data_IF_433511624412
#
_entry.id   IF_433511624412
#
_cell.length_a   1.000
_cell.length_b   1.000
_cell.length_c   1.000
_cell.angle_alpha   90.00
_cell.angle_beta   90.00
_cell.angle_gamma   90.00
#
_symmetry.space_group_name_H-M   'P 1'
#
loop_
_entity.id
_entity.type
_entity.pdbx_description
1 polymer ?
#
# COMPACT_ATOMS: atom_id res chain seq x y z
N UNK A 1 -32.58 -15.08 -9.09
CA UNK A 1 -32.24 -14.09 -8.00
C UNK A 1 -32.33 -12.91 -8.21
N UNK A 2 -32.85 -11.64 -7.62
CA UNK A 2 -32.78 -10.59 -7.90
C UNK A 2 -31.34 -9.76 -8.04
N UNK A 3 -31.09 -9.00 -8.68
CA UNK A 3 -30.05 -8.12 -9.39
C UNK A 3 -29.84 -7.42 -7.92
N UNK A 4 -28.81 -7.54 -7.30
CA UNK A 4 -28.37 -6.33 -6.05
C UNK A 4 -29.07 -5.17 -6.18
N UNK A 5 -29.87 -4.19 -5.22
CA UNK A 5 -29.89 -3.17 -5.93
C UNK A 5 -28.68 -2.12 -6.13
N UNK A 6 -28.05 -1.42 -6.70
CA UNK A 6 -27.02 -0.55 -6.99
C UNK A 6 -27.08 0.65 -5.59
N UNK A 7 -26.34 0.49 -5.57
CA UNK A 7 -26.32 1.44 -4.32
C UNK A 7 -25.14 2.55 -4.61
N UNK A 8 -26.22 3.98 -4.76
CA UNK A 8 -25.46 4.92 -5.19
C UNK A 8 -24.62 5.59 -3.28
N UNK A 9 -23.64 5.95 -3.27
CA UNK A 9 -23.17 6.50 -2.42
C UNK A 9 -22.67 7.68 -2.35
N UNK A 10 -23.41 8.62 -2.50
CA UNK A 10 -23.24 10.39 -2.68
C UNK A 10 -21.88 10.59 -2.28
N UNK A 11 -20.67 11.35 -2.59
CA UNK A 11 -19.66 12.34 -2.63
C UNK A 11 -19.75 13.03 -1.12
N UNK A 12 -21.02 13.72 -0.80
CA UNK A 12 -21.05 14.57 0.11
C UNK A 12 -21.28 13.32 1.84
N UNK A 13 -21.32 12.73 1.53
CA UNK A 13 -22.09 11.62 2.68
C UNK A 13 -21.09 11.61 3.77
N UNK A 14 -19.75 11.86 3.47
CA UNK A 14 -18.80 11.60 4.18
C UNK A 14 -17.93 9.92 4.62
N UNK A 15 -16.76 10.33 5.41
CA UNK A 15 -15.74 10.04 5.11
C UNK A 15 -16.43 7.99 5.59
N UNK A 16 -17.28 7.83 6.44
CA UNK A 16 -18.12 6.30 6.42
C UNK A 16 -19.22 6.01 5.99
N UNK A 17 -19.57 6.67 4.57
CA UNK A 17 -20.65 6.48 3.93
C UNK A 17 -20.34 5.26 3.24
N UNK A 18 -19.86 4.78 2.92
CA UNK A 18 -19.42 3.32 2.34
C UNK A 18 -19.55 1.86 3.66
N UNK A 19 -18.76 2.34 4.76
CA UNK A 19 -19.39 1.25 5.23
C UNK A 19 -20.20 1.53 6.05
N UNK A 20 -21.04 2.41 6.12
CA UNK A 20 -22.77 2.36 6.63
C UNK A 20 -23.18 1.70 5.35
N UNK A 21 -23.07 2.45 4.78
CA UNK A 21 -23.78 1.48 3.08
C UNK A 21 -23.89 -0.27 3.51
N UNK A 22 -22.58 -0.92 3.26
CA UNK A 22 -22.38 -1.84 3.55
C UNK A 22 -22.45 -2.58 5.03
N UNK A 23 -22.51 -2.14 6.22
CA UNK A 23 -23.52 -2.17 7.13
C UNK A 23 -25.04 -2.42 7.09
N UNK A 24 -25.60 -1.46 6.44
CA UNK A 24 -26.81 -1.72 6.60
C UNK A 24 -27.25 -3.13 5.35
N UNK A 25 -26.41 -3.40 4.54
CA UNK A 25 -26.60 -4.41 3.53
C UNK A 25 -26.24 -6.11 4.60
N UNK A 26 -25.63 -5.92 5.92
CA UNK A 26 -25.41 -6.76 6.76
C UNK A 26 -23.82 -7.68 6.25
N UNK A 27 -22.93 -6.62 6.00
CA UNK A 27 -21.76 -6.82 6.23
C UNK A 27 -21.08 -6.51 7.55
N UNK A 28 -20.93 -7.49 8.32
CA UNK A 28 -20.39 -6.63 9.71
C UNK A 28 -18.83 -6.05 10.17
N UNK A 29 -18.05 -6.97 9.00
CA UNK A 29 -16.53 -6.82 9.26
C UNK A 29 -16.06 -6.31 7.57
N UNK A 30 -16.03 -4.82 7.78
CA UNK A 30 -15.58 -4.23 6.20
C UNK A 30 -13.94 -3.73 6.40
N UNK A 31 -13.23 -4.42 5.93
CA UNK A 31 -11.86 -4.37 6.42
C UNK A 31 -11.51 -3.38 5.02
N UNK A 32 -10.78 -1.99 5.31
CA UNK A 32 -10.09 -1.51 4.25
C UNK A 32 -8.94 -1.60 4.25
N UNK A 33 -8.18 -1.17 2.80
CA UNK A 33 -6.50 -1.71 2.86
C UNK A 33 -5.70 -0.69 1.77
N UNK A 34 -4.97 0.24 2.59
CA UNK A 34 -3.74 0.87 1.92
C UNK A 34 -2.19 0.28 1.38
N UNK A 35 -1.60 1.58 0.96
CA UNK A 35 -0.30 1.16 0.77
C UNK A 35 0.62 2.62 1.36
N UNK A 36 1.91 2.44 1.51
CA UNK A 36 2.94 3.74 1.44
C UNK A 36 4.16 3.27 1.10
N UNK A 37 4.39 4.90 0.29
CA UNK A 37 5.89 4.34 -0.24
C UNK A 37 5.81 3.48 -1.63
N UNK A 38 4.82 3.31 -2.53
CA UNK A 38 4.96 2.37 -3.65
C UNK A 38 5.43 3.31 -4.80
N UNK A 39 5.70 4.86 -4.87
CA UNK A 39 6.47 5.88 -5.47
C UNK A 39 7.88 6.06 -5.06
N UNK A 40 8.46 5.56 -3.73
CA UNK A 40 9.73 5.85 -3.28
C UNK A 40 10.45 4.19 -4.07
N UNK A 41 11.73 5.67 -4.22
CA UNK A 41 12.84 4.53 -4.65
C UNK A 41 13.97 4.13 -3.79
N UNK A 42 13.88 4.19 -2.35
CA UNK A 42 14.37 3.55 -1.35
C UNK A 42 13.59 3.31 -0.07
N UNK A 43 13.59 1.80 0.85
CA UNK A 43 13.19 1.65 1.75
C UNK A 43 12.09 0.94 1.23
N UNK A 44 11.03 0.56 2.19
CA UNK A 44 10.17 -1.04 2.18
C UNK A 44 9.14 -0.45 1.71
N UNK A 45 8.57 -1.49 0.86
CA UNK A 45 6.90 -0.90 1.02
C UNK A 45 5.98 -1.23 2.16
N UNK A 46 5.23 -0.59 2.70
CA UNK A 46 4.26 -0.80 3.61
C UNK A 46 2.84 -1.30 2.88
N UNK A 47 1.99 -1.84 3.69
CA UNK A 47 0.73 -2.23 3.10
C UNK A 47 -0.01 -2.83 4.96
N UNK A 48 -1.27 -1.53 4.80
CA UNK A 48 -1.93 -2.22 5.66
C UNK A 48 -3.29 -2.58 5.52
N UNK A 49 -4.15 -3.48 6.98
CA UNK A 49 -5.56 -3.39 6.86
C UNK A 49 -5.89 -3.10 7.70
N UNK A 50 -7.02 -2.28 7.88
CA UNK A 50 -7.93 -1.87 9.11
C UNK A 50 -9.73 -2.25 8.31
N UNK A 51 -10.26 -2.50 10.28
CA UNK A 51 -11.25 -3.22 10.47
C UNK A 51 -11.65 -2.40 11.40
N UNK A 52 -12.68 -1.18 11.21
CA UNK A 52 -13.19 -0.29 12.35
C UNK A 52 -14.74 -0.52 12.81
N UNK A 53 -14.98 -0.84 13.70
CA UNK A 53 -16.25 -0.89 14.62
C UNK A 53 -17.10 -0.12 13.65
N UNK A 54 -18.50 -0.74 14.14
CA UNK A 54 -19.48 -0.07 13.38
C UNK A 54 -19.68 1.05 14.18
N UNK A 55 -20.76 1.64 13.74
CA UNK A 55 -20.99 3.28 14.38
C UNK A 55 -20.23 4.35 15.60
N UNK A 56 -21.16 4.73 16.37
CA UNK A 56 -19.92 5.92 17.23
C UNK A 56 -18.61 5.23 17.50
N UNK A 57 -18.42 4.44 17.97
CA UNK A 57 -17.12 3.02 18.36
C UNK A 57 -16.00 3.43 17.36
N UNK A 58 -16.51 2.89 16.25
CA UNK A 58 -15.69 3.37 14.92
C UNK A 58 -15.20 4.71 14.42
N UNK A 59 -15.77 5.43 14.82
CA UNK A 59 -16.02 7.45 14.20
C UNK A 59 -14.52 7.52 14.97
N UNK A 60 -13.68 7.80 14.48
CA UNK A 60 -11.95 8.74 14.83
C UNK A 60 -11.97 9.92 14.57
N UNK A 61 -11.83 10.55 15.62
CA UNK A 61 -11.19 12.34 15.29
C UNK A 61 -10.56 12.52 15.08
N UNK A 62 -10.53 13.49 13.66
CA UNK A 62 -9.68 14.10 12.79
C UNK A 62 -9.25 12.84 11.51
N UNK A 63 -9.58 11.32 11.38
CA UNK A 63 -9.08 10.74 10.66
C UNK A 63 -9.58 11.39 9.03
N UNK A 64 -8.41 10.94 8.37
CA UNK A 64 -8.78 11.74 6.87
C UNK A 64 -7.79 10.91 5.77
N UNK A 65 -7.15 10.96 5.06
CA UNK A 65 -6.51 10.60 4.14
C UNK A 65 -5.00 11.50 4.64
N UNK A 66 -4.23 10.57 4.92
CA UNK A 66 -2.70 10.54 5.82
C UNK A 66 -1.99 11.50 5.04
N UNK A 67 -1.93 11.74 4.29
CA UNK A 67 -1.56 13.04 3.11
C UNK A 67 -1.69 14.22 3.86
N UNK A 68 -2.77 14.75 3.78
CA UNK A 68 -3.93 15.78 4.38
C UNK A 68 -3.78 16.63 5.95
N UNK A 69 -2.65 15.24 6.83
CA UNK A 69 -2.40 15.10 8.31
C UNK A 69 -1.32 15.89 8.26
N UNK A 70 -1.35 16.76 9.41
CA UNK A 70 0.48 16.77 9.30
C UNK A 70 1.21 15.70 10.47
N UNK A 71 1.87 16.01 10.39
CA UNK A 71 2.80 14.34 11.37
C UNK A 71 2.81 14.57 12.48
N UNK A 72 2.15 15.37 13.25
CA UNK A 72 1.96 15.50 14.72
C UNK A 72 0.27 14.75 14.78
N UNK A 73 -0.55 15.75 13.74
CA UNK A 73 -1.95 14.94 13.26
C UNK A 73 -2.38 13.22 13.37
N UNK A 74 -1.31 12.55 12.09
CA UNK A 74 -1.13 11.54 11.76
C UNK A 74 -0.41 10.53 13.49
N UNK A 75 -0.17 10.92 13.79
CA UNK A 75 0.92 10.24 15.17
C UNK A 75 -0.50 9.50 15.80
N UNK A 76 -1.43 10.95 16.42
CA UNK A 76 -2.64 10.94 16.88
C UNK A 76 -3.81 10.05 16.57
N UNK A 77 -3.89 10.48 15.08
CA UNK A 77 -4.99 9.19 14.64
C UNK A 77 -4.60 7.71 14.49
N UNK A 78 -3.42 7.45 14.01
CA UNK A 78 -2.29 6.46 14.54
C UNK A 78 -2.72 6.05 15.78
N UNK A 79 -2.71 6.18 16.70
CA UNK A 79 -2.66 5.93 18.32
C UNK A 79 -3.90 5.76 18.36
N UNK A 80 -5.12 6.25 17.98
CA UNK A 80 -6.90 6.26 17.90
C UNK A 80 -7.00 4.81 16.81
N UNK A 81 -6.28 5.14 15.58
CA UNK A 81 -7.02 3.66 14.82
C UNK A 81 -6.30 2.44 15.99
N UNK A 82 -5.46 2.19 16.07
CA UNK A 82 -4.68 1.04 16.91
C UNK A 82 -5.29 0.73 18.07
N UNK A 83 -6.30 1.63 18.97
CA UNK A 83 -6.52 1.72 20.35
C UNK A 83 -7.77 0.98 20.05
N UNK A 84 -9.04 1.70 18.49
CA UNK A 84 -10.12 1.58 18.20
C UNK A 84 -10.74 0.43 17.42
N UNK A 85 -9.77 0.99 16.56
CA UNK A 85 -10.09 -0.71 15.44
C UNK A 85 -10.35 -1.74 15.76
N UNK A 86 -10.91 -2.62 15.33
CA UNK A 86 -11.43 -4.27 15.53
C UNK A 86 -10.46 -5.29 15.20
N UNK A 87 -9.75 -5.08 14.43
CA UNK A 87 -9.04 -5.54 13.98
C UNK A 87 -7.88 -4.20 12.74
N UNK A 88 -6.57 -4.97 12.72
CA UNK A 88 -5.80 -3.92 11.88
C UNK A 88 -4.24 -4.67 12.10
N UNK A 89 -3.71 -4.67 10.65
CA UNK A 89 -2.50 -5.34 10.16
C UNK A 89 -1.54 -4.42 9.58
N UNK A 90 -0.11 -4.52 9.24
CA UNK A 90 0.77 -4.18 8.54
C UNK A 90 1.94 -5.21 8.02
N UNK A 91 2.02 -4.88 7.22
CA UNK A 91 2.80 -5.77 5.88
C UNK A 91 4.18 -4.79 5.81
N UNK A 92 5.00 -5.22 6.17
CA UNK A 92 6.72 -4.80 5.57
C UNK A 92 7.36 -5.56 4.57
N UNK A 93 7.37 -4.91 3.04
CA UNK A 93 7.56 -5.73 2.24
C UNK A 93 9.82 -5.27 1.94
N UNK A 94 10.53 -5.53 2.13
CA UNK A 94 11.82 -5.01 2.02
C UNK A 94 12.02 -4.62 -0.01
N UNK A 95 13.14 -3.80 0.09
CA UNK A 95 12.92 -3.04 -0.63
C UNK A 95 13.44 -4.16 -2.31
N UNK A 96 14.52 -5.46 -1.58
CA UNK A 96 14.92 -7.04 -2.71
C UNK A 96 13.44 -7.35 -2.63
N UNK A 97 12.40 -7.85 -1.98
CA UNK A 97 11.15 -8.16 -2.44
C UNK A 97 10.46 -7.38 -3.59
N UNK A 98 10.67 -6.01 -3.14
CA UNK A 98 10.14 -5.55 -4.25
C UNK A 98 10.58 -5.68 -5.51
N UNK A 99 12.04 -5.90 -6.13
CA UNK A 99 12.51 -6.19 -6.94
C UNK A 99 12.53 -7.39 -7.81
N UNK A 100 12.91 -7.93 -6.51
CA UNK A 100 12.59 -9.57 -7.16
C UNK A 100 11.04 -9.49 -7.83
N UNK A 101 10.01 -9.23 -7.23
CA UNK A 101 8.01 -9.68 -7.63
C UNK A 101 7.90 -8.72 -8.73
N UNK A 102 8.90 -7.41 -8.49
CA UNK A 102 8.07 -6.16 -9.41
C UNK A 102 7.50 -5.58 -8.50
N UNK A 103 7.27 -4.18 -8.53
CA UNK A 103 6.51 -3.67 -7.76
C UNK A 103 4.97 -3.65 -7.85
N UNK A 104 4.23 -3.77 -8.74
CA UNK A 104 3.11 -4.25 -9.04
C UNK A 104 2.66 -5.59 -8.14
N UNK A 105 3.27 -6.65 -8.37
CA UNK A 105 3.05 -7.28 -8.04
C UNK A 105 3.00 -7.60 -6.33
N UNK A 106 4.25 -7.24 -6.35
CA UNK A 106 4.48 -6.79 -4.52
C UNK A 106 3.45 -6.60 -3.75
N UNK A 107 3.13 -5.04 -3.97
CA UNK A 107 1.84 -4.12 -3.68
C UNK A 107 0.69 -4.85 -3.60
N UNK A 108 0.23 -5.63 -4.61
CA UNK A 108 -1.26 -6.62 -4.54
C UNK A 108 -0.81 -7.54 -3.73
N UNK A 109 0.01 -8.49 -3.39
CA UNK A 109 0.67 -9.65 -2.59
C UNK A 109 0.55 -9.01 -0.95
N UNK A 110 1.14 -7.93 -0.81
CA UNK A 110 1.27 -6.87 0.50
C UNK A 110 -0.37 -6.80 0.82
N UNK A 111 -1.24 -6.48 0.25
CA UNK A 111 -2.36 -6.18 0.34
C UNK A 111 -3.34 -6.81 0.84
N UNK A 112 -3.05 -8.07 -0.23
CA UNK A 112 -3.93 -9.35 0.30
C UNK A 112 -3.22 -9.68 1.65
N UNK A 113 -1.90 -10.15 1.60
CA UNK A 113 -0.87 -10.67 2.79
C UNK A 113 -2.04 -9.77 4.66
N UNK A 114 -2.05 -8.66 4.04
CA UNK A 114 -2.69 -7.47 5.07
C UNK A 114 -3.78 -8.12 5.49
N UNK A 115 -4.72 -8.24 4.35
CA UNK A 115 -6.30 -8.30 4.94
C UNK A 115 -6.28 -10.06 5.26
N UNK A 116 -5.39 -10.96 4.71
CA UNK A 116 -5.34 -12.42 4.95
C UNK A 116 -5.16 -12.46 6.67
N UNK A 117 -4.24 -11.73 7.42
CA UNK A 117 -3.70 -11.84 8.48
C UNK A 117 -4.34 -11.08 9.69
N UNK A 118 -5.47 -10.43 9.33
CA UNK A 118 -6.56 -9.84 10.15
C UNK A 118 -6.68 -10.82 11.42
N UNK A 119 -7.18 -10.29 12.55
CA UNK A 119 -7.60 -11.21 13.83
C UNK A 119 -9.06 -11.60 13.97
N UNK A 120 -9.51 -10.43 12.47
CA UNK A 120 -11.12 -10.33 12.71
C UNK A 120 -11.02 -10.93 11.18
N UNK A 121 -11.76 -12.03 10.87
CA UNK A 121 -12.27 -12.40 9.35
C UNK A 121 -13.12 -11.46 8.77
N UNK A 122 -12.62 -10.45 7.53
CA UNK A 122 -13.44 -9.51 6.89
C UNK A 122 -14.49 -10.06 5.93
N UNK A 123 -16.39 -9.68 6.31
CA UNK A 123 -17.09 -10.36 4.88
C UNK A 123 -16.69 -9.38 3.93
N UNK A 124 -16.27 -8.33 3.71
CA UNK A 124 -16.25 -7.18 2.79
C UNK A 124 -14.85 -6.95 2.68
N UNK A 125 -14.41 -6.41 1.50
CA UNK A 125 -12.98 -5.23 1.31
C UNK A 125 -13.19 -4.48 0.58
N UNK A 126 -12.43 -3.19 1.28
CA UNK A 126 -12.40 -1.87 0.55
C UNK A 126 -10.89 -1.30 0.65
N UNK A 127 -10.12 -1.28 -1.07
CA UNK A 127 -8.93 -1.51 -1.56
C UNK A 127 -8.86 0.07 -2.39
N UNK A 128 -7.92 0.63 -1.62
CA UNK A 128 -7.70 1.89 -2.67
C UNK A 128 -6.69 1.35 -3.80
N UNK A 129 -7.56 2.11 -4.53
CA UNK A 129 -7.19 2.06 -6.20
C UNK A 129 -7.22 0.84 -7.05
N UNK A 130 -7.18 -0.39 -7.38
CA UNK A 130 -7.27 -1.43 -7.77
C UNK A 130 -7.76 -2.55 -7.21
N UNK A 131 -8.29 -3.13 -7.90
CA UNK A 131 -9.17 -4.22 -8.26
C UNK A 131 -7.67 -5.77 -7.54
N UNK A 132 -7.85 -6.49 -6.45
CA UNK A 132 -7.39 -7.53 -6.20
C UNK A 132 -8.01 -8.80 -6.02
N UNK A 133 -7.75 -9.45 -6.96
CA UNK A 133 -8.65 -11.18 -7.04
C UNK A 133 -7.71 -12.12 -5.69
N UNK A 134 -8.52 -12.89 -5.80
CA UNK A 134 -7.83 -14.24 -4.83
C UNK A 134 -7.83 -13.41 -2.97
N UNK A 135 -9.04 -12.90 -2.55
CA UNK A 135 -9.37 -12.15 -1.31
C UNK A 135 -9.99 -13.21 -0.55
N UNK A 136 -10.51 -13.96 -1.19
CA UNK A 136 -12.18 -15.45 -0.49
C UNK A 136 -12.95 -14.21 -0.16
N UNK A 137 -13.07 -13.12 -0.46
CA UNK A 137 -14.35 -12.51 0.32
C UNK A 137 -14.77 -10.99 -0.94
N UNK A 138 -15.82 -11.24 -1.12
CA UNK A 138 -16.05 -9.71 -1.57
C UNK A 138 -15.19 -8.53 -1.88
N UNK A 139 -14.87 -7.68 -2.78
CA UNK A 139 -14.27 -6.55 -2.76
C UNK A 139 -14.51 -5.43 -3.54
N UNK A 140 -14.19 -4.48 -3.13
CA UNK A 140 -14.26 -3.07 -4.59
C UNK A 140 -13.23 -2.11 -4.17
N UNK A 141 -12.57 -2.15 -5.32
CA UNK A 141 -11.51 -1.37 -5.47
C UNK A 141 -12.24 0.00 -5.49
N UNK A 142 -11.35 1.32 -4.83
CA UNK A 142 -12.14 2.33 -4.76
C UNK A 142 -11.31 3.36 -4.84
N UNK A 143 -11.23 4.24 -5.88
CA UNK A 143 -10.73 5.23 -6.43
C UNK A 143 -10.33 6.41 -5.24
N UNK A 144 -9.03 6.97 -4.79
CA UNK A 144 -8.88 7.69 -3.49
C UNK A 144 -9.89 7.26 -2.61
N UNK A 145 -9.77 5.67 -2.19
CA UNK A 145 -9.98 5.49 -1.14
C UNK A 145 -10.22 5.58 0.23
N UNK A 146 -8.94 6.12 0.34
CA UNK A 146 -8.14 6.88 1.80
C UNK A 146 -8.96 8.36 1.89
N UNK A 147 -9.87 9.09 1.04
CA UNK A 147 -10.06 9.56 1.26
C UNK A 147 -12.23 10.12 1.14
N UNK A 148 -12.62 8.25 0.88
CA UNK A 148 -14.24 8.01 0.22
C UNK A 148 -14.67 6.87 1.90
N UNK A 149 -13.23 6.42 2.49
CA UNK A 149 -13.89 5.17 3.26
C UNK A 149 -12.86 5.46 4.41
N UNK A 150 -13.52 5.29 5.60
CA UNK A 150 -12.95 5.41 6.73
C UNK A 150 -12.22 4.53 7.35
N UNK A 151 -12.26 3.05 7.00
CA UNK A 151 -11.50 1.93 6.96
C UNK A 151 -9.95 2.08 5.97
N UNK A 152 -10.19 2.74 4.80
CA UNK A 152 -9.07 2.75 4.00
C UNK A 152 -8.37 4.09 4.02
N UNK A 153 -9.16 4.81 5.03
CA UNK A 153 -8.48 5.93 5.58
C UNK A 153 -7.27 5.45 6.61
N UNK A 154 -7.95 4.55 7.23
CA UNK A 154 -7.41 4.37 8.82
C UNK A 154 -6.16 3.53 8.24
N UNK A 155 -5.84 2.53 7.35
CA UNK A 155 -5.21 1.57 6.38
C UNK A 155 -4.60 2.62 6.13
N UNK A 156 -4.52 3.62 5.64
CA UNK A 156 -3.12 4.73 5.27
C UNK A 156 -2.26 5.45 6.05
N UNK A 157 -2.96 5.78 7.36
CA UNK A 157 -2.40 6.25 8.51
C UNK A 157 -1.65 5.10 9.03
N UNK A 158 -1.99 3.99 9.06
CA UNK A 158 -1.41 2.77 9.54
C UNK A 158 0.10 2.69 9.21
N UNK A 159 -0.04 2.42 7.52
CA UNK A 159 0.76 2.10 6.28
C UNK A 159 2.50 3.68 6.31
N UNK A 160 1.53 4.76 6.39
CA UNK A 160 2.06 5.27 6.14
C UNK A 160 3.33 6.06 7.78
N UNK A 161 2.61 5.87 8.72
CA UNK A 161 3.05 6.08 10.19
C UNK A 161 4.00 4.91 10.40
N UNK A 162 3.62 4.01 10.34
CA UNK A 162 4.95 2.78 10.24
C UNK A 162 6.22 2.95 9.03
N UNK A 163 5.76 3.13 7.90
CA UNK A 163 6.64 3.32 6.98
C UNK A 163 7.78 4.55 7.12
N UNK A 164 7.05 5.81 7.73
CA UNK A 164 7.75 7.15 8.10
C UNK A 164 9.07 6.92 9.12
N UNK A 165 8.34 6.00 9.93
CA UNK A 165 8.92 5.32 11.52
C UNK A 165 10.45 4.76 10.59
N UNK A 166 10.38 3.88 9.84
CA UNK A 166 11.30 2.65 9.35
C UNK A 166 11.96 4.00 8.52
N UNK A 167 11.91 4.99 8.31
CA UNK A 167 13.12 5.78 7.13
C UNK A 167 13.42 6.43 8.15
N UNK A 168 13.09 6.83 9.47
CA UNK A 168 13.55 7.74 10.25
C UNK A 168 14.78 6.67 11.07
N UNK A 169 14.68 5.09 11.10
CA UNK A 169 15.53 4.35 11.70
C UNK A 169 16.69 4.29 10.80
N UNK A 170 15.99 4.01 9.15
CA UNK A 170 17.06 3.89 8.00
C UNK A 170 17.91 5.30 8.16
N UNK A 171 17.61 6.39 8.12
CA UNK A 171 18.29 7.54 7.91
C UNK A 171 19.52 7.32 9.59
N UNK A 172 19.59 6.44 10.79
CA UNK A 172 20.30 6.52 11.60
C UNK A 172 21.59 5.59 10.82
N UNK A 173 21.17 4.17 10.09
CA UNK A 173 21.95 3.34 9.33
C UNK A 173 22.95 4.36 8.04
N UNK A 174 22.04 4.40 7.69
CA UNK A 174 22.35 5.44 6.20
C UNK A 174 22.24 6.74 6.40
N UNK A 175 23.06 8.24 7.26
CA UNK A 175 22.87 9.27 7.17
C UNK A 175 23.06 10.26 6.22
N UNK A 176 23.83 9.59 5.07
CA UNK A 176 24.58 10.64 4.37
C UNK A 176 23.35 10.06 2.97
N UNK A 177 22.04 9.71 2.80
CA UNK A 177 21.13 9.88 2.05
C UNK A 177 20.14 10.53 3.07
N UNK A 178 19.95 11.14 3.59
CA UNK A 178 18.54 11.75 4.19
C UNK A 178 17.28 11.60 4.17
N UNK A 179 17.38 9.94 4.61
CA UNK A 179 16.26 9.55 4.72
C UNK A 179 15.24 9.64 5.48
N UNK A 180 15.45 10.25 6.46
CA UNK A 180 14.35 10.83 7.32
C UNK A 180 13.68 12.26 7.55
N UNK A 181 14.09 13.10 5.50
CA UNK A 181 13.55 14.20 5.91
C UNK A 181 12.48 13.59 4.19
N UNK A 182 13.04 12.76 2.98
CA UNK A 182 12.13 12.76 2.22
C UNK A 182 12.07 11.59 1.73
N UNK A 183 11.84 10.60 3.06
CA UNK A 183 11.61 9.29 3.06
C UNK A 183 11.37 8.45 1.98
N UNK A 184 12.71 8.18 1.06
CA UNK A 184 13.29 7.60 -0.03
C UNK A 184 12.83 8.14 -1.01
N UNK A 185 11.53 9.14 -1.52
CA UNK A 185 11.48 9.68 -2.67
C UNK A 185 12.47 10.63 -3.02
N UNK A 186 11.97 10.39 -4.94
CA UNK A 186 12.49 11.08 -5.24
C UNK A 186 12.58 12.31 -5.13
N UNK A 187 13.82 13.28 -4.73
CA UNK A 187 14.11 14.51 -4.80
C UNK A 187 15.10 14.95 -5.52
N UNK A 188 15.63 16.44 -5.37
CA UNK A 188 16.90 16.84 -5.48
C UNK A 188 18.05 16.58 -4.77
N UNK A 189 17.71 16.47 -3.52
CA UNK A 189 18.69 16.19 -2.16
C UNK A 189 18.97 14.55 -2.36
N UNK A 190 18.02 13.67 -2.51
CA UNK A 190 18.09 12.38 -2.58
C UNK A 190 19.02 11.98 -4.26
N UNK A 191 18.56 12.35 -5.08
CA UNK A 191 19.36 12.43 -6.44
C UNK A 191 20.74 12.47 -6.28
N UNK A 192 21.18 13.92 -4.98
CA UNK A 192 22.46 14.05 -5.22
C UNK A 192 23.11 13.42 -4.33
N UNK A 193 22.79 13.02 -3.61
CA UNK A 193 23.35 11.76 -2.69
C UNK A 193 23.38 10.43 -3.10
N UNK A 194 22.53 10.04 -4.23
CA UNK A 194 22.79 8.65 -5.13
C UNK A 194 23.82 9.20 -5.95
N UNK A 195 24.36 10.46 -6.68
CA UNK A 195 25.20 11.01 -7.46
C UNK A 195 26.67 10.76 -6.84
N UNK A 196 26.55 11.36 -5.37
CA UNK A 196 28.11 11.31 -4.47
C UNK A 196 28.07 9.60 -4.03
N UNK A 197 27.54 9.29 -3.59
CA UNK A 197 27.08 7.69 -2.58
C UNK A 197 27.21 6.11 -3.58
N UNK A 198 26.45 6.27 -4.87
CA UNK A 198 25.95 5.48 -5.22
C UNK A 198 24.63 4.92 -4.58
N UNK A 199 24.18 3.97 -5.09
CA UNK A 199 22.84 3.02 -4.16
C UNK A 199 23.45 2.26 -2.88
N UNK A 200 22.33 2.36 -1.80
CA UNK A 200 23.18 1.52 -0.89
C UNK A 200 22.23 0.35 -1.19
N UNK A 201 21.68 -0.66 -0.04
CA UNK A 201 20.76 -2.08 -0.36
C UNK A 201 19.64 -1.24 0.13
N UNK A 202 19.54 -0.69 0.54
CA UNK A 202 17.73 -0.26 0.90
C UNK A 202 17.24 0.35 -0.97
N UNK A 203 17.89 0.75 -1.24
CA UNK A 203 17.50 1.31 -2.83
C UNK A 203 16.61 0.35 -3.84
N UNK A 204 15.94 0.23 -4.31
CA UNK A 204 14.89 -0.07 -5.25
C UNK A 204 15.86 -0.07 -6.14
N UNK A 205 16.52 -1.37 -7.23
CA UNK A 205 17.00 -1.24 -8.23
C UNK A 205 15.91 -1.16 -9.50
N UNK A 206 15.06 -1.87 -9.33
CA UNK A 206 13.92 -1.36 -10.74
C UNK A 206 13.57 -0.10 -10.69
N UNK A 207 13.63 1.14 -10.10
CA UNK A 207 13.58 2.24 -10.45
C UNK A 207 14.61 3.03 -10.87
N UNK A 208 14.41 3.72 -12.13
CA UNK A 208 15.29 3.67 -13.34
C UNK A 208 16.51 4.76 -12.49
N UNK A 209 16.68 6.07 -11.51
CA UNK A 209 16.65 6.99 -10.58
C UNK A 209 18.20 6.31 -9.83
N UNK A 210 17.73 4.80 -9.66
CA UNK A 210 18.28 3.82 -9.09
C UNK A 210 19.42 3.22 -10.06
N UNK A 211 18.53 2.67 -10.92
CA UNK A 211 19.37 1.37 -11.78
C UNK A 211 20.55 2.21 -12.76
N UNK A 212 20.62 3.67 -13.33
CA UNK A 212 21.10 4.76 -13.77
C UNK A 212 22.61 4.82 -12.99
N UNK A 213 22.38 4.75 -11.66
CA UNK A 213 23.71 4.83 -10.73
C UNK A 213 24.14 3.24 -10.02
N UNK A 214 23.63 2.06 -11.21
CA UNK A 214 24.41 0.89 -10.45
C UNK A 214 25.71 0.85 -11.13
N UNK A 215 26.45 0.21 -10.82
CA UNK A 215 27.81 -0.43 -11.91
C UNK A 215 27.28 -1.14 -12.70
N UNK A 216 28.42 -1.13 -13.85
CA UNK A 216 27.60 -1.71 -15.80
C UNK A 216 27.34 -2.98 -15.62
N UNK A 217 28.54 -3.76 -14.66
CA UNK A 217 27.86 -5.01 -14.28
C UNK A 217 26.82 -5.14 -13.29
N UNK A 218 26.31 -5.01 -12.67
CA UNK A 218 25.16 -4.85 -11.44
C UNK A 218 23.96 -4.25 -12.76
N UNK A 219 23.87 -3.68 -13.26
CA UNK A 219 23.13 -3.25 -14.98
C UNK A 219 23.00 -4.45 -15.38
N UNK A 220 24.25 -4.46 -16.49
CA UNK A 220 23.75 -6.07 -16.98
C UNK A 220 23.47 -7.33 -16.43
N UNK A 221 23.74 -7.66 -15.41
CA UNK A 221 22.43 -8.67 -14.75
C UNK A 221 21.33 -8.49 -14.18
N UNK A 222 20.89 -7.42 -13.53
CA UNK A 222 19.85 -7.04 -14.29
C UNK A 222 18.69 -6.79 -15.04
N UNK A 223 19.04 -6.45 -16.27
CA UNK A 223 19.30 -6.50 -17.85
C UNK A 223 18.49 -7.82 -18.04
N UNK A 224 19.69 -8.47 -18.26
CA UNK A 224 19.80 -10.20 -18.77
C UNK A 224 18.64 -10.71 -17.48
N UNK A 225 18.61 -10.40 -16.25
CA UNK A 225 17.54 -10.77 -15.53
C UNK A 225 15.83 -11.03 -16.00
N UNK A 226 15.96 -9.28 -16.40
CA UNK A 226 14.62 -8.64 -16.74
C UNK A 226 14.36 -9.78 -18.46
N UNK A 227 14.72 -9.46 -19.17
CA UNK A 227 14.88 -10.41 -20.66
C UNK A 227 14.42 -11.72 -20.47
N UNK A 228 15.21 -12.63 -18.97
CA UNK A 228 14.79 -13.98 -19.25
C UNK A 228 13.30 -14.08 -18.59
N UNK A 229 12.90 -12.92 -17.40
CA UNK A 229 11.72 -12.96 -17.04
C UNK A 229 10.80 -12.60 -18.06
N UNK A 230 10.81 -11.89 -18.60
CA UNK A 230 10.49 -10.81 -19.92
C UNK A 230 9.41 -12.35 -21.01
N UNK A 231 10.89 -13.20 -21.04
CA UNK A 231 10.59 -14.13 -22.17
C UNK A 231 9.61 -15.31 -21.42
N UNK A 232 9.88 -15.61 -20.17
CA UNK A 232 9.30 -16.79 -19.06
C UNK A 232 7.71 -16.18 -19.29
N UNK A 233 7.01 -14.79 -19.35
CA UNK A 233 6.02 -14.37 -18.85
C UNK A 233 5.65 -14.70 -20.01
N UNK A 234 6.07 -14.12 -21.43
CA UNK A 234 5.68 -14.49 -22.67
C UNK A 234 5.86 -15.84 -23.11
N UNK A 235 5.99 -16.79 -22.73
CA UNK A 235 5.91 -18.42 -22.99
C UNK A 235 4.47 -18.55 -22.12
N UNK A 236 4.49 -18.41 -20.76
CA UNK A 236 3.29 -18.23 -20.08
C UNK A 236 2.19 -17.86 -20.73
N UNK A 237 2.03 -16.75 -21.58
CA UNK A 237 0.48 -16.05 -21.86
C UNK A 237 0.74 -16.69 -22.90
N UNK A 238 1.89 -17.12 -24.26
CA UNK A 238 1.30 -17.66 -25.30
C UNK A 238 0.64 -18.99 -25.67
N UNK A 239 1.29 -19.77 -24.34
CA UNK A 239 1.04 -20.96 -24.42
C UNK A 239 -0.31 -21.26 -23.40
N UNK A 240 -0.38 -20.24 -22.55
CA UNK A 240 -1.76 -20.48 -21.99
C UNK A 240 -3.25 -20.29 -22.62
N UNK A 241 -2.93 -19.66 -23.65
CA UNK A 241 -4.33 -19.39 -24.79
C UNK A 241 -5.66 -18.65 -24.11
N UNK A 242 -5.88 -18.33 -22.63
CA UNK A 242 -6.85 -17.45 -22.25
C UNK A 242 -6.97 -16.27 -22.72
N UNK A 243 -7.21 -15.53 -23.23
CA UNK A 243 -7.16 -13.54 -23.47
C UNK A 243 -8.45 -13.08 -23.17
N UNK A 244 -9.49 -14.02 -22.82
CA UNK A 244 -11.20 -13.57 -22.47
C UNK A 244 -11.19 -12.99 -20.67
N UNK A 245 -10.29 -12.99 -19.92
CA UNK A 245 -10.86 -12.67 -18.54
C UNK A 245 -9.92 -11.72 -18.29
N UNK A 246 -10.01 -10.20 -18.39
CA UNK A 246 -9.85 -8.86 -18.16
C UNK A 246 -10.89 -8.06 -18.67
#
# INVERSE_FOLDING_TARGET
MARPRRAVVKGEAGLWAMEEALHRRGFSAVAGADEAGRGACAGPLVTAACILPAGPRGRIPELADSKLLTPAARERVYTQVVRRAAAWSVMIIPPGEVDARGLHKANVEGLRRAIAVLKVVPDYALIDGFPIAGLGVPALAVWKGDRTAACVAAASVLAKVTRDRLMVDLHEVYPGYDFATHKGYITPGHTGALDLRGPCPEHRRGFITVASRLPADSRRDMVDALRVWAAEVTREHIEGGDWNEF
#
